data_IF_560829893972
#
_entry.id   IF_560829893972
#
_cell.length_a   1.000
_cell.length_b   1.000
_cell.length_c   1.000
_cell.angle_alpha   90.00
_cell.angle_beta   90.00
_cell.angle_gamma   90.00
#
_symmetry.space_group_name_H-M   'P 1'
#
loop_
_entity.id
_entity.type
_entity.pdbx_description
1 polymer ?
#
# COMPACT_ATOMS: atom_id res chain seq x y z
N UNK A 1 4.18 14.84 22.60
CA UNK A 1 4.39 16.65 22.75
C UNK A 1 3.44 16.88 23.83
N UNK A 2 3.80 18.15 24.38
CA UNK A 2 3.10 18.92 24.98
C UNK A 2 2.31 20.01 24.06
N UNK A 3 1.06 20.52 24.07
CA UNK A 3 0.73 21.41 23.76
C UNK A 3 0.81 22.77 24.33
N UNK A 4 0.82 23.58 22.88
CA UNK A 4 1.20 25.34 23.53
C UNK A 4 0.45 25.90 24.43
N UNK A 5 1.37 26.52 24.98
CA UNK A 5 0.61 27.46 26.34
C UNK A 5 0.99 28.53 25.63
N UNK A 6 -0.41 29.26 25.43
CA UNK A 6 -0.46 30.77 24.91
C UNK A 6 0.33 31.73 25.88
N UNK A 7 1.33 32.11 25.27
CA UNK A 7 2.24 33.53 25.87
C UNK A 7 3.17 32.83 26.35
N UNK A 8 3.44 31.74 25.75
CA UNK A 8 4.76 31.39 26.37
C UNK A 8 6.05 30.50 25.32
N UNK A 9 6.36 31.65 24.85
CA UNK A 9 7.73 30.70 24.16
C UNK A 9 8.32 29.71 25.05
N UNK A 10 8.63 28.37 23.57
CA UNK A 10 9.00 27.45 24.05
C UNK A 10 8.01 26.20 24.89
N UNK A 11 6.87 26.41 24.82
CA UNK A 11 6.02 25.67 25.77
C UNK A 11 6.13 24.29 25.07
N UNK A 12 6.19 24.14 23.79
CA UNK A 12 6.16 22.59 23.16
C UNK A 12 7.14 21.79 23.30
N UNK A 13 7.27 20.74 23.38
CA UNK A 13 8.14 19.77 23.44
C UNK A 13 7.96 18.29 22.18
N UNK A 14 9.39 17.99 21.95
CA UNK A 14 9.38 16.99 20.65
C UNK A 14 8.37 15.68 20.87
N UNK A 15 8.05 15.21 19.86
CA UNK A 15 7.19 13.92 19.88
C UNK A 15 7.63 13.14 20.42
N UNK A 16 7.27 11.84 20.72
CA UNK A 16 7.95 10.92 20.94
C UNK A 16 8.15 10.10 20.22
N UNK A 17 7.07 9.81 18.88
CA UNK A 17 7.17 9.07 18.02
C UNK A 17 7.28 9.51 16.84
N UNK A 18 7.70 9.01 15.86
CA UNK A 18 7.91 9.96 14.27
C UNK A 18 7.45 8.26 13.64
N UNK A 19 6.33 9.11 12.58
CA UNK A 19 5.88 8.36 11.76
C UNK A 19 6.65 8.46 9.98
N UNK A 20 7.67 7.95 9.39
CA UNK A 20 8.04 7.94 8.30
C UNK A 20 7.01 7.93 7.29
N UNK A 21 7.47 7.49 5.98
CA UNK A 21 6.49 7.60 4.56
C UNK A 21 6.36 6.63 4.29
N UNK A 22 4.84 6.11 4.11
CA UNK A 22 3.90 5.28 4.08
C UNK A 22 4.55 4.51 2.76
N UNK A 23 5.07 3.67 2.29
CA UNK A 23 5.41 3.00 1.17
C UNK A 23 4.62 1.98 0.39
N UNK A 24 4.17 2.16 -1.04
CA UNK A 24 3.36 0.84 -1.32
C UNK A 24 4.35 -0.52 -1.40
N UNK A 25 3.95 -1.10 -1.54
CA UNK A 25 4.40 -3.00 -1.64
C UNK A 25 3.97 -3.32 -2.83
N UNK A 26 2.65 -3.40 -2.35
CA UNK A 26 1.67 -4.22 -3.52
C UNK A 26 0.69 -3.60 -3.98
N UNK A 27 0.30 -3.58 -5.46
CA UNK A 27 -1.03 -2.74 -5.73
C UNK A 27 -1.90 -3.51 -6.62
N UNK A 28 -3.08 -3.81 -6.03
CA UNK A 28 -4.06 -4.39 -7.03
C UNK A 28 -4.78 -3.52 -7.99
N UNK A 29 -4.45 -5.05 -9.25
CA UNK A 29 -4.83 -4.59 -10.61
C UNK A 29 -5.64 -5.50 -11.55
N UNK A 30 -6.72 -4.82 -11.68
CA UNK A 30 -7.59 -5.88 -12.29
C UNK A 30 -6.69 -6.39 -13.45
N UNK A 31 -7.40 -7.85 -13.74
CA UNK A 31 -6.55 -8.45 -15.20
C UNK A 31 -7.87 -9.80 -15.37
N UNK A 32 -8.12 -9.42 -16.57
CA UNK A 32 -8.83 -10.75 -16.97
C UNK A 32 -8.83 -12.16 -16.64
N UNK A 33 -9.58 -13.15 -16.12
CA UNK A 33 -8.95 -14.48 -16.14
C UNK A 33 -8.74 -14.82 -14.46
N UNK A 34 -8.07 -13.76 -14.03
CA UNK A 34 -7.51 -13.53 -12.28
C UNK A 34 -8.00 -12.23 -12.29
N UNK A 35 -9.26 -12.15 -11.77
CA UNK A 35 -9.85 -10.89 -11.55
C UNK A 35 -9.12 -9.51 -10.64
N UNK A 36 -8.50 -9.74 -9.89
CA UNK A 36 -7.46 -8.66 -9.18
C UNK A 36 -5.79 -9.50 -8.85
N UNK A 37 -4.79 -9.20 -9.44
CA UNK A 37 -3.68 -9.45 -9.24
C UNK A 37 -3.02 -8.34 -8.60
N UNK A 38 -2.31 -8.76 -7.53
CA UNK A 38 -1.36 -7.93 -6.96
C UNK A 38 0.06 -7.58 -7.53
N UNK A 39 0.42 -6.53 -8.05
CA UNK A 39 1.60 -6.21 -8.71
C UNK A 39 2.58 -5.72 -7.49
N UNK A 40 3.85 -5.74 -7.91
CA UNK A 40 5.11 -5.45 -6.98
C UNK A 40 6.18 -5.31 -8.05
N UNK A 41 7.46 -4.98 -7.79
CA UNK A 41 8.46 -4.87 -8.38
C UNK A 41 9.41 -4.95 -7.41
N UNK A 42 11.08 -5.83 -8.04
CA UNK A 42 12.09 -5.79 -7.08
C UNK A 42 12.49 -4.80 -6.42
N UNK A 43 12.38 -3.57 -7.08
CA UNK A 43 12.93 -2.46 -5.93
C UNK A 43 11.83 -2.00 -5.19
N UNK A 44 10.18 -2.25 -4.76
CA UNK A 44 9.65 -2.03 -4.07
C UNK A 44 9.27 -3.24 -3.19
N UNK A 45 9.82 -4.50 -3.40
CA UNK A 45 10.38 -5.75 -2.58
C UNK A 45 11.91 -5.40 -1.91
N UNK A 46 12.70 -4.71 -2.57
CA UNK A 46 14.07 -4.61 -1.70
C UNK A 46 13.74 -3.16 -0.34
N UNK A 47 13.03 -2.51 -0.69
CA UNK A 47 12.80 -1.32 0.24
C UNK A 47 11.69 -2.18 1.33
N UNK A 48 10.69 -2.65 1.09
CA UNK A 48 9.98 -3.60 1.82
C UNK A 48 10.67 -4.38 3.03
N UNK A 49 11.47 -5.41 2.40
CA UNK A 49 12.67 -5.95 2.82
C UNK A 49 13.34 -5.04 4.44
N UNK A 50 14.17 -3.88 3.65
CA UNK A 50 15.07 -3.05 4.26
C UNK A 50 14.17 -2.69 5.43
N UNK A 51 12.69 -2.79 5.50
CA UNK A 51 12.08 -2.00 6.58
C UNK A 51 11.88 -3.15 7.55
N UNK A 52 11.46 -4.52 7.48
CA UNK A 52 11.17 -5.43 7.95
C UNK A 52 12.12 -6.58 8.67
N UNK A 53 13.34 -6.06 7.74
CA UNK A 53 14.32 -7.12 7.96
C UNK A 53 14.96 -7.37 9.41
N UNK A 54 14.69 -5.91 10.39
CA UNK A 54 15.04 -5.28 11.76
C UNK A 54 14.48 -7.03 12.67
N UNK A 55 13.16 -7.10 12.25
CA UNK A 55 12.64 -8.24 13.01
C UNK A 55 13.54 -9.53 13.22
N UNK A 56 13.34 -9.98 14.65
CA UNK A 56 14.66 -11.32 14.66
C UNK A 56 14.13 -12.38 13.95
N UNK A 57 13.07 -12.38 13.47
CA UNK A 57 12.28 -13.82 13.19
C UNK A 57 11.91 -13.54 11.78
N UNK A 58 12.76 -12.65 11.00
CA UNK A 58 11.74 -11.91 9.79
C UNK A 58 12.20 -13.54 8.58
N UNK A 59 11.34 -13.95 8.16
CA UNK A 59 11.69 -14.66 6.74
C UNK A 59 12.72 -13.82 5.31
N UNK A 60 12.63 -12.18 5.79
CA UNK A 60 13.16 -12.06 4.51
C UNK A 60 14.36 -11.03 4.65
N UNK A 61 14.93 -12.07 6.66
CA UNK A 61 16.60 -11.60 6.65
C UNK A 61 17.16 -12.03 5.49
N UNK A 62 17.40 -13.25 5.37
CA UNK A 62 17.96 -14.14 4.44
C UNK A 62 17.24 -14.28 2.83
N UNK A 63 15.79 -14.05 2.80
CA UNK A 63 15.23 -13.91 1.74
C UNK A 63 15.86 -13.60 0.37
N UNK A 64 16.45 -13.87 -0.92
CA UNK A 64 16.58 -13.33 -2.21
C UNK A 64 15.17 -13.01 -2.73
N UNK A 65 15.57 -11.24 -3.12
CA UNK A 65 14.64 -10.62 -3.56
C UNK A 65 13.98 -11.39 -5.27
N UNK A 66 12.98 -11.88 -5.48
CA UNK A 66 12.38 -12.07 -6.80
C UNK A 66 12.40 -10.98 -7.68
N UNK A 67 12.82 -12.14 -8.85
CA UNK A 67 13.40 -11.91 -9.86
C UNK A 67 12.16 -11.24 -10.57
N UNK A 68 11.71 -10.27 -11.37
CA UNK A 68 11.11 -10.05 -12.71
C UNK A 68 10.45 -11.23 -13.20
N UNK A 69 8.67 -10.84 -13.83
CA UNK A 69 8.06 -12.14 -13.87
C UNK A 69 8.03 -13.06 -12.86
N UNK A 70 8.40 -12.78 -11.73
CA UNK A 70 7.81 -14.18 -10.67
C UNK A 70 6.32 -13.97 -10.63
N UNK A 71 5.62 -15.03 -11.08
CA UNK A 71 4.29 -14.92 -10.14
C UNK A 71 3.93 -15.57 -8.88
N UNK A 72 3.34 -15.58 -7.95
CA UNK A 72 2.96 -16.22 -6.77
C UNK A 72 2.63 -17.84 -7.15
N UNK A 73 2.58 -18.49 -6.06
CA UNK A 73 1.63 -20.03 -6.39
C UNK A 73 0.33 -19.97 -6.22
N UNK A 74 -0.37 -18.75 -5.95
CA UNK A 74 -1.87 -18.79 -6.26
C UNK A 74 -2.43 -18.15 -6.82
N UNK A 75 -1.25 -17.43 -8.11
CA UNK A 75 -1.72 -16.84 -9.04
C UNK A 75 -2.35 -17.45 -10.29
N UNK A 76 -3.71 -17.44 -10.93
CA UNK A 76 -3.88 -18.46 -11.97
C UNK A 76 -3.99 -17.53 -13.07
N UNK A 77 -2.89 -17.86 -13.59
CA UNK A 77 -2.47 -16.98 -15.26
C UNK A 77 -3.29 -17.81 -16.19
N UNK A 78 -3.88 -17.12 -17.61
CA UNK A 78 -4.47 -17.53 -18.59
C UNK A 78 -3.47 -18.13 -19.37
N UNK A 79 -4.02 -19.79 -20.22
CA UNK A 79 -2.81 -19.97 -20.66
C UNK A 79 -2.82 -19.28 -22.15
N UNK A 80 -1.48 -18.75 -22.93
CA UNK A 80 -1.90 -18.47 -24.33
C UNK A 80 -0.64 -19.33 -24.77
N UNK A 81 -1.07 -20.05 -25.89
CA UNK A 81 0.41 -20.70 -26.36
C UNK A 81 0.78 -21.12 -26.14
N UNK A 82 0.72 -21.89 -24.43
CA UNK A 82 1.38 -23.17 -23.77
C UNK A 82 2.15 -21.97 -22.57
N UNK A 83 1.66 -20.57 -23.03
CA UNK A 83 2.53 -19.35 -22.06
C UNK A 83 1.38 -19.08 -20.42
N UNK A 84 1.74 -19.02 -19.58
CA UNK A 84 0.93 -18.24 -18.78
C UNK A 84 1.31 -16.79 -18.60
N UNK A 85 -0.22 -16.36 -18.97
CA UNK A 85 -0.15 -14.64 -19.39
C UNK A 85 -1.11 -14.29 -18.61
N UNK A 86 -0.65 -13.10 -18.40
CA UNK A 86 -1.83 -12.03 -17.84
C UNK A 86 -2.19 -10.60 -18.74
N UNK A 87 -3.51 -10.94 -18.52
CA UNK A 87 -3.53 -9.53 -19.08
C UNK A 87 -3.84 -7.90 -18.77
N UNK A 88 -3.05 -6.93 -18.47
CA UNK A 88 -2.97 -5.86 -18.51
C UNK A 88 -3.54 -4.68 -19.55
N UNK A 89 -4.49 -3.12 -19.33
CA UNK A 89 -4.83 -2.19 -19.73
C UNK A 89 -3.55 -1.79 -20.55
N UNK A 90 -2.21 -2.11 -20.20
CA UNK A 90 -0.85 -1.73 -21.10
C UNK A 90 -0.70 -2.72 -22.04
N UNK A 91 -1.05 -4.26 -21.31
CA UNK A 91 -0.26 -5.09 -22.77
C UNK A 91 -0.62 -6.53 -21.97
N UNK A 92 0.07 -7.83 -22.50
CA UNK A 92 0.44 -9.21 -21.89
C UNK A 92 1.62 -8.95 -21.32
N UNK A 93 1.35 -9.61 -20.31
CA UNK A 93 2.73 -9.84 -19.12
C UNK A 93 2.65 -11.68 -19.35
N UNK A 94 3.84 -12.15 -19.78
CA UNK A 94 4.00 -13.39 -19.38
C UNK A 94 4.80 -13.67 -18.57
N UNK A 95 4.27 -15.18 -17.67
CA UNK A 95 4.82 -14.91 -16.00
C UNK A 95 5.96 -16.15 -16.38
N UNK A 96 7.05 -15.79 -15.89
CA UNK A 96 8.47 -16.86 -16.76
C UNK A 96 8.23 -17.78 -15.28
N UNK A 97 8.16 -17.52 -13.72
CA UNK A 97 7.88 -18.38 -13.41
C UNK A 97 7.12 -18.31 -12.30
N UNK A 98 6.65 -19.63 -11.27
CA UNK A 98 5.79 -19.25 -10.05
C UNK A 98 7.19 -19.60 -8.63
N UNK A 99 6.92 -18.65 -7.73
CA UNK A 99 7.84 -19.27 -6.40
C UNK A 99 6.90 -19.05 -5.05
N UNK A 100 7.08 -19.18 -3.89
CA UNK A 100 6.16 -18.91 -2.90
C UNK A 100 6.65 -17.54 -2.54
N UNK A 101 5.35 -16.60 -2.64
CA UNK A 101 6.14 -14.85 -1.90
C UNK A 101 5.40 -14.95 -1.04
N UNK A 102 4.69 -15.96 -0.11
CA UNK A 102 4.34 -15.30 1.28
C UNK A 102 4.77 -15.14 1.92
N UNK A 103 6.27 -14.58 2.24
CA UNK A 103 6.98 -13.68 2.60
C UNK A 103 7.46 -12.39 2.36
N UNK A 104 7.04 -12.07 0.94
CA UNK A 104 6.65 -11.04 0.63
C UNK A 104 5.41 -10.22 0.58
N UNK A 105 3.79 -10.66 1.42
CA UNK A 105 3.07 -10.14 1.50
C UNK A 105 3.56 -9.38 3.40
N UNK A 106 3.10 -8.47 3.47
CA UNK A 106 2.39 -7.36 4.97
C UNK A 106 2.17 -8.87 6.22
N UNK A 107 1.02 -9.68 5.59
CA UNK A 107 0.64 -10.62 6.13
C UNK A 107 0.61 -11.74 6.52
N UNK A 108 1.79 -11.97 5.83
CA UNK A 108 2.43 -13.73 5.28
C UNK A 108 1.36 -14.22 4.57
N UNK A 109 0.19 -13.65 4.45
CA UNK A 109 -0.46 -14.88 3.00
C UNK A 109 -0.44 -14.24 1.64
N UNK A 110 -0.12 -15.67 0.79
CA UNK A 110 -0.15 -15.42 -0.39
C UNK A 110 -1.11 -14.98 -1.08
N UNK A 111 -1.67 -13.55 -1.92
CA UNK A 111 -2.33 -13.65 -2.89
C UNK A 111 -1.80 -13.75 -4.00
N UNK A 112 -3.15 -13.71 -5.34
CA UNK A 112 -2.56 -14.08 -6.46
C UNK A 112 -1.64 -12.53 -7.15
N UNK A 113 -0.44 -12.76 -6.95
CA UNK A 113 0.85 -11.70 -7.02
C UNK A 113 1.49 -11.78 -8.62
N UNK A 114 2.11 -10.81 -9.10
CA UNK A 114 2.89 -11.08 -9.72
C UNK A 114 4.56 -9.52 -9.40
N UNK A 115 5.55 -10.13 -9.86
CA UNK A 115 6.56 -9.11 -9.39
C UNK A 115 6.73 -8.71 -11.13
N UNK A 116 7.16 -7.36 -11.55
CA UNK A 116 7.15 -6.76 -12.59
C UNK A 116 8.69 -6.15 -12.88
N UNK A 117 8.72 -5.81 -14.21
CA UNK A 117 9.91 -5.03 -14.27
C UNK A 117 10.20 -3.63 -13.74
N UNK A 118 11.02 -2.78 -12.83
CA UNK A 118 10.94 -2.22 -12.52
C UNK A 118 10.65 -0.56 -12.93
N UNK A 119 11.24 -0.70 -14.62
CA UNK A 119 10.82 -0.05 -15.49
C UNK A 119 9.29 0.20 -15.90
N UNK A 120 8.66 -0.82 -16.03
CA UNK A 120 6.95 -0.97 -15.93
C UNK A 120 6.38 -0.86 -15.02
N UNK A 121 6.49 -0.69 -13.46
CA UNK A 121 5.82 -0.43 -12.32
C UNK A 121 5.39 0.53 -12.37
N UNK A 122 5.98 1.52 -13.03
CA UNK A 122 5.52 3.62 -13.29
C UNK A 122 4.05 3.29 -13.76
N UNK A 123 3.82 2.71 -15.00
CA UNK A 123 3.39 2.44 -15.95
C UNK A 123 1.73 1.73 -14.96
N UNK A 124 2.13 0.99 -14.40
CA UNK A 124 1.09 0.06 -13.66
C UNK A 124 0.32 1.29 -12.63
N UNK A 125 1.01 1.62 -12.07
CA UNK A 125 0.52 2.32 -10.73
C UNK A 125 -0.16 3.28 -11.61
N UNK A 126 0.24 4.48 -12.30
CA UNK A 126 -0.72 5.10 -13.05
C UNK A 126 -2.05 4.81 -13.50
N UNK A 127 -1.71 3.22 -14.25
CA UNK A 127 -2.76 2.63 -14.71
C UNK A 127 -4.36 2.23 -14.06
N UNK A 128 -3.61 1.71 -12.37
CA UNK A 128 -4.40 0.96 -11.75
C UNK A 128 -4.79 2.33 -10.46
N UNK A 129 -4.84 3.44 -10.64
CA UNK A 129 -4.84 4.46 -9.53
C UNK A 129 -6.83 4.62 -9.89
N UNK A 130 -7.44 4.37 -8.78
CA UNK A 130 -9.16 4.92 -8.84
C UNK A 130 -9.04 6.19 -8.78
N UNK A 131 -9.89 6.28 -10.72
CA UNK A 131 -9.93 8.32 -10.75
C UNK A 131 -11.45 8.05 -11.34
N UNK A 132 -12.07 9.07 -10.34
CA UNK A 132 -13.30 9.78 -10.48
C UNK A 132 -13.23 11.45 -11.33
N UNK A 133 -14.49 11.61 -12.04
CA UNK A 133 -14.58 12.66 -12.37
C UNK A 133 -16.02 12.92 -10.86
N UNK A 134 -16.05 13.85 -10.62
CA UNK A 134 -17.37 14.64 -9.57
C UNK A 134 -17.76 15.97 -9.99
N UNK A 135 -18.97 16.07 -9.81
CA UNK A 135 -19.55 17.27 -9.76
C UNK A 135 -20.54 17.53 -8.20
N UNK A 136 -20.73 19.06 -7.97
CA UNK A 136 -21.58 19.17 -7.31
C UNK A 136 -23.00 20.04 -8.11
N UNK A 137 -24.34 19.46 -7.65
CA UNK A 137 -25.42 19.59 -8.68
C UNK A 137 -25.88 21.24 -7.90
N UNK A 138 -26.56 21.79 -8.56
CA UNK A 138 -27.03 23.07 -8.19
C UNK A 138 -28.43 22.24 -7.27
N UNK A 139 -29.01 23.29 -5.74
CA UNK A 139 -29.81 22.67 -5.47
C UNK A 139 -31.34 22.85 -5.32
N UNK A 140 -31.25 23.35 -6.56
CA UNK A 140 -33.05 24.44 -7.24
C UNK A 140 -33.54 23.19 -8.56
N UNK A 141 -31.68 22.96 -9.11
CA UNK A 141 -32.26 22.86 -10.50
C UNK A 141 -31.28 21.50 -10.64
N UNK A 142 -31.30 20.06 -11.52
CA UNK A 142 -31.02 19.27 -12.08
C UNK A 142 -29.35 19.47 -12.78
N UNK A 143 -29.26 20.43 -12.55
CA UNK A 143 -27.84 20.72 -13.78
C UNK A 143 -25.92 21.07 -12.49
N UNK A 144 -25.41 20.66 -12.95
CA UNK A 144 -23.78 20.87 -12.35
C UNK A 144 -24.17 22.26 -11.85
N UNK A 145 -23.78 22.27 -10.70
CA UNK A 145 -23.39 23.65 -10.36
C UNK A 145 -22.49 24.61 -10.93
N UNK A 146 -21.79 25.92 -11.39
CA UNK A 146 -20.64 26.28 -11.95
C UNK A 146 -19.74 26.45 -11.40
N UNK A 147 -18.52 25.70 -11.98
CA UNK A 147 -17.20 25.62 -11.42
C UNK A 147 -17.41 24.29 -10.36
N UNK A 148 -18.30 23.94 -10.06
CA UNK A 148 -18.17 22.33 -9.34
C UNK A 148 -17.86 20.88 -10.06
N UNK A 149 -16.74 20.99 -10.81
CA UNK A 149 -16.63 19.84 -11.66
C UNK A 149 -15.26 19.52 -11.12
N UNK A 150 -14.58 18.53 -10.54
CA UNK A 150 -13.19 18.12 -9.88
C UNK A 150 -13.36 16.49 -10.20
N UNK A 151 -11.81 16.52 -10.26
CA UNK A 151 -11.24 15.14 -10.40
C UNK A 151 -10.83 14.63 -8.92
N UNK A 152 -10.82 13.21 -8.70
CA UNK A 152 -10.55 12.58 -7.70
C UNK A 152 -10.09 11.72 -7.99
N UNK A 153 -8.57 11.24 -7.09
CA UNK A 153 -7.93 10.17 -7.61
C UNK A 153 -7.54 9.74 -6.12
N UNK A 154 -7.78 8.12 -6.28
CA UNK A 154 -7.16 7.57 -4.22
C UNK A 154 -6.63 6.26 -5.36
N UNK A 155 -5.84 5.68 -4.45
CA UNK A 155 -5.33 4.00 -4.34
C UNK A 155 -6.64 3.06 -4.47
N UNK A 156 -6.46 2.03 -4.85
CA UNK A 156 -7.52 0.98 -4.73
C UNK A 156 -7.20 0.02 -3.83
N UNK A 157 -8.82 -0.18 -3.31
CA UNK A 157 -8.79 -1.14 -2.41
C UNK A 157 -8.48 -2.33 -2.05
N UNK A 158 -7.16 -3.29 -1.27
CA UNK A 158 -6.38 -4.05 -1.15
C UNK A 158 -4.93 -3.35 -1.42
N UNK A 159 -4.93 -2.19 -1.58
CA UNK A 159 -3.17 -1.74 -1.82
C UNK A 159 -2.55 -1.76 -0.30
N UNK A 160 -1.37 -2.58 -0.28
CA UNK A 160 -0.39 -2.72 0.68
C UNK A 160 0.54 -1.72 1.10
N UNK A 161 0.41 -0.74 1.83
CA UNK A 161 1.45 -0.19 2.21
C UNK A 161 2.13 -0.11 3.55
N UNK A 162 3.69 0.00 3.74
CA UNK A 162 4.29 -0.22 4.81
C UNK A 162 5.16 1.18 5.35
N UNK A 163 4.97 1.63 6.88
CA UNK A 163 6.47 2.74 7.12
C UNK A 163 6.57 2.22 8.18
N UNK A 164 7.94 2.49 8.47
CA UNK A 164 8.69 2.20 9.81
C UNK A 164 7.91 3.48 10.77
N UNK A 165 8.16 3.24 12.31
CA UNK A 165 7.59 4.02 13.58
C UNK A 165 9.09 4.29 14.19
N UNK A 166 9.21 5.47 14.35
CA UNK A 166 10.49 5.50 15.32
C UNK A 166 10.18 6.37 16.47
N UNK A 167 10.66 5.51 17.64
CA UNK A 167 10.42 5.72 19.26
C UNK A 167 12.12 6.10 19.68
N UNK A 168 11.78 7.47 20.67
CA UNK A 168 12.57 8.09 21.18
C UNK A 168 13.18 7.15 21.89
N UNK A 169 14.95 7.42 21.76
CA UNK A 169 15.91 6.68 22.53
C UNK A 169 15.05 7.17 24.68
N UNK A 170 15.66 6.21 25.25
CA UNK A 170 15.27 6.71 26.38
C UNK A 170 13.89 6.97 27.16
N UNK A 171 13.08 6.46 26.09
CA UNK A 171 11.54 6.71 26.37
C UNK A 171 10.98 4.85 26.36
N UNK A 172 11.29 4.07 26.32
CA UNK A 172 11.30 2.77 26.38
C UNK A 172 10.75 2.14 27.17
N UNK A 173 10.89 2.74 28.29
CA UNK A 173 9.47 2.26 29.54
C UNK A 173 8.17 3.35 29.10
N UNK A 174 7.99 3.93 28.72
CA UNK A 174 6.59 4.86 28.25
C UNK A 174 6.06 4.00 27.20
N UNK A 175 5.42 2.93 27.60
CA UNK A 175 4.84 2.26 26.43
C UNK A 175 3.62 2.90 25.51
N UNK A 176 4.18 3.33 24.36
CA UNK A 176 3.50 3.45 23.21
C UNK A 176 2.56 2.84 22.89
N UNK A 177 1.14 2.46 22.71
CA UNK A 177 0.38 1.97 22.93
C UNK A 177 -0.98 3.07 22.24
N UNK A 178 -0.65 2.90 20.54
CA UNK A 178 -1.81 3.52 19.71
C UNK A 178 -3.05 3.18 19.67
N UNK A 179 -3.57 1.69 20.04
CA UNK A 179 -4.25 1.25 20.03
C UNK A 179 -4.74 -0.01 21.15
N UNK A 180 -5.60 -0.12 21.39
CA UNK A 180 -6.05 -1.54 22.01
C UNK A 180 -5.32 -2.99 21.89
N UNK A 181 -5.02 -2.76 20.93
CA UNK A 181 -4.09 -4.38 20.22
C UNK A 181 -2.96 -3.68 19.43
N UNK A 182 -2.64 -4.53 18.54
CA UNK A 182 -1.88 -4.37 17.27
C UNK A 182 -2.39 -4.27 16.07
N UNK A 183 -4.00 -4.35 16.02
CA UNK A 183 -4.59 -3.96 14.92
C UNK A 183 -5.37 -2.90 15.28
N UNK A 184 -5.70 -2.07 14.13
CA UNK A 184 -6.84 -1.33 14.05
C UNK A 184 -7.09 -0.52 12.74
N UNK A 185 -8.66 0.02 12.91
CA UNK A 185 -9.21 0.40 11.60
C UNK A 185 -9.10 1.50 12.03
N UNK A 186 -8.61 2.56 10.89
CA UNK A 186 -8.18 3.94 10.96
C UNK A 186 -8.35 4.65 9.60
N UNK A 187 -8.54 6.51 9.32
CA UNK A 187 -8.92 6.91 8.33
C UNK A 187 -8.12 7.70 7.98
N UNK A 188 -7.22 7.67 6.88
CA UNK A 188 -6.20 8.28 5.92
C UNK A 188 -6.35 9.02 5.15
N UNK A 189 -6.20 9.91 5.20
CA UNK A 189 -6.42 11.16 3.98
C UNK A 189 -7.61 11.98 4.24
N UNK A 190 -8.24 12.07 2.88
CA UNK A 190 -9.70 13.10 2.96
C UNK A 190 -10.73 12.31 2.43
N UNK A 191 -12.09 12.97 1.97
CA UNK A 191 -13.22 12.24 1.47
C UNK A 191 -13.91 11.03 2.52
N UNK A 192 -13.27 11.12 3.82
CA UNK A 192 -14.29 10.10 4.60
C UNK A 192 -15.59 9.67 4.66
N UNK A 193 -16.00 11.16 4.63
CA UNK A 193 -17.42 11.26 4.08
C UNK A 193 -18.38 10.71 3.27
N UNK A 194 -17.46 10.20 2.58
CA UNK A 194 -17.92 9.47 1.14
C UNK A 194 -17.14 8.27 1.22
N UNK A 195 -16.76 7.43 1.87
CA UNK A 195 -16.26 6.36 2.18
C UNK A 195 -14.61 5.99 1.71
N UNK A 196 -13.64 7.23 1.07
CA UNK A 196 -12.73 7.07 0.90
C UNK A 196 -11.41 6.97 2.73
N UNK A 197 -9.84 6.61 2.20
CA UNK A 197 -9.46 6.50 3.42
C UNK A 197 -9.52 5.42 4.23
N UNK A 198 -10.63 4.86 4.30
CA UNK A 198 -10.36 3.93 5.11
C UNK A 198 -9.45 2.63 5.52
N UNK A 199 -8.84 2.26 6.14
CA UNK A 199 -7.46 1.56 6.36
C UNK A 199 -7.53 0.32 7.85
N UNK A 200 -7.13 -1.12 7.27
CA UNK A 200 -7.11 -1.72 8.22
C UNK A 200 -5.50 -1.71 8.42
N UNK A 201 -5.34 -1.28 10.24
CA UNK A 201 -3.65 -0.90 10.33
C UNK A 201 -2.80 -2.14 11.39
N UNK A 202 -2.39 -2.75 10.96
CA UNK A 202 -1.21 -3.58 11.99
C UNK A 202 0.26 -3.14 12.29
N UNK A 203 0.08 -3.28 13.80
CA UNK A 203 1.47 -2.59 14.19
C UNK A 203 2.49 -3.75 14.23
N UNK A 204 3.59 -4.26 13.80
CA UNK A 204 4.27 -5.38 14.43
C UNK A 204 5.74 -4.66 14.98
N UNK A 205 6.20 -5.24 16.20
CA UNK A 205 7.54 -5.05 16.59
C UNK A 205 8.34 -5.82 15.31
N UNK A 206 9.49 -4.98 15.64
CA UNK A 206 10.78 -4.80 14.23
C UNK A 206 12.01 -4.98 15.34
#
# INVERSE_FOLDING_TARGET
>A
GHEAVSGETDSTTESIVKFEYASLVWLPVFCPGQPVVWVTCPRLLKRYQRIVRQKENSPLKKAKVPAAYTGSQTLKALDVKGQPTLFFNFGFLTVEKTADLSPWFPLEEELPGVVVGDDEIAMIHDMALYRQSRVALDKTQKKVKGGAFFNTEALPEGSFLVFPIAIKEGTENQTWQPFAGEEADIYLGGLESIGFGHCYLTLQEV
#
